data_IF_039035573375
#
_entry.id   IF_039035573375
#
_cell.length_a   1.000
_cell.length_b   1.000
_cell.length_c   1.000
_cell.angle_alpha   90.00
_cell.angle_beta   90.00
_cell.angle_gamma   90.00
#
_symmetry.space_group_name_H-M   'P 1'
#
loop_
_entity.id
_entity.type
_entity.pdbx_description
1 polymer ?
#
# COMPACT_ATOMS: atom_id res chain seq x y z
N UNK A 1 -44.54 -18.80 -0.58
CA UNK A 1 -43.95 -18.23 -1.84
C UNK A 1 -42.69 -17.47 -1.49
N UNK A 2 -41.41 -18.68 -2.33
CA UNK A 2 -40.58 -17.72 -2.06
C UNK A 2 -40.43 -17.23 -3.46
N UNK A 3 -39.82 -15.74 -2.71
CA UNK A 3 -39.78 -14.76 -4.00
C UNK A 3 -38.50 -15.09 -4.89
N UNK A 4 -38.29 -15.44 -5.90
CA UNK A 4 -37.35 -15.27 -6.73
C UNK A 4 -36.50 -13.91 -6.73
N UNK A 5 -35.27 -13.99 -5.99
CA UNK A 5 -34.15 -12.03 -5.91
C UNK A 5 -34.12 -12.12 -7.77
N UNK A 6 -34.75 -10.69 -8.47
CA UNK A 6 -34.62 -10.63 -9.61
C UNK A 6 -32.75 -10.33 -9.66
N UNK A 7 -32.24 -11.33 -10.73
CA UNK A 7 -31.22 -10.98 -11.61
C UNK A 7 -30.92 -9.80 -12.07
N UNK A 8 -30.24 -8.54 -11.50
CA UNK A 8 -30.12 -7.10 -12.04
C UNK A 8 -29.74 -7.45 -13.18
N UNK A 9 -29.93 -7.05 -14.40
CA UNK A 9 -29.07 -7.47 -15.69
C UNK A 9 -28.79 -5.63 -15.73
N UNK A 10 -27.08 -5.63 -16.05
CA UNK A 10 -26.57 -4.81 -17.08
C UNK A 10 -25.08 -3.84 -17.20
N UNK A 11 -24.71 -4.08 -15.42
CA UNK A 11 -22.97 -3.64 -15.33
C UNK A 11 -21.94 -4.50 -15.56
N UNK A 12 -22.20 -5.84 -15.22
CA UNK A 12 -21.30 -6.89 -15.51
C UNK A 12 -20.49 -6.27 -17.15
N UNK A 13 -19.11 -6.69 -17.18
CA UNK A 13 -18.63 -6.68 -18.35
C UNK A 13 -16.98 -5.92 -17.80
N UNK A 14 -16.41 -5.75 -18.77
CA UNK A 14 -14.70 -5.82 -17.94
C UNK A 14 -14.76 -3.83 -18.99
N UNK A 15 -14.10 -3.04 -18.70
CA UNK A 15 -13.72 -1.85 -18.38
C UNK A 15 -12.83 -1.10 -18.21
N UNK A 16 -11.99 0.02 -19.42
CA UNK A 16 -10.74 0.54 -18.94
C UNK A 16 -10.84 1.94 -18.68
N UNK A 17 -9.74 2.52 -17.92
CA UNK A 17 -9.59 3.68 -18.14
C UNK A 17 -9.55 4.53 -18.71
N UNK A 18 -10.36 5.50 -18.99
CA UNK A 18 -9.96 6.26 -19.84
C UNK A 18 -9.48 7.97 -19.54
N UNK A 19 -8.36 8.99 -20.75
CA UNK A 19 -8.33 10.40 -20.33
C UNK A 19 -6.95 10.01 -19.10
N UNK A 20 -6.73 8.83 -18.91
CA UNK A 20 -5.50 9.58 -18.08
C UNK A 20 -3.98 8.77 -18.85
N UNK A 21 -2.93 9.95 -19.00
CA UNK A 21 -1.97 9.46 -19.45
C UNK A 21 -1.28 8.64 -19.12
N UNK A 22 -0.84 8.70 -17.76
CA UNK A 22 0.23 8.06 -16.93
C UNK A 22 -0.02 6.95 -15.81
N UNK A 23 -1.57 6.69 -16.46
CA UNK A 23 -2.08 5.36 -15.99
C UNK A 23 -3.05 4.21 -16.68
N UNK A 24 -2.55 3.50 -16.42
CA UNK A 24 -3.71 1.70 -17.16
C UNK A 24 -4.40 1.44 -15.72
N UNK A 25 -5.46 1.41 -16.21
CA UNK A 25 -6.33 0.36 -15.01
C UNK A 25 -7.29 -0.35 -15.93
N UNK A 26 -7.73 -1.25 -15.60
CA UNK A 26 -8.66 -1.97 -15.55
C UNK A 26 -9.48 -2.36 -14.61
N UNK A 27 -11.15 -2.96 -14.92
CA UNK A 27 -12.03 -2.96 -13.75
C UNK A 27 -12.57 -4.06 -14.33
N UNK A 28 -12.62 -5.32 -14.10
CA UNK A 28 -14.06 -6.53 -14.31
C UNK A 28 -15.12 -6.89 -13.28
N UNK A 29 -16.29 -6.74 -13.60
CA UNK A 29 -17.79 -7.32 -13.12
C UNK A 29 -17.77 -8.30 -13.50
N UNK A 30 -18.12 -9.27 -12.92
CA UNK A 30 -18.53 -10.49 -13.29
C UNK A 30 -20.06 -10.61 -12.94
N UNK A 31 -20.97 -11.14 -13.09
CA UNK A 31 -22.46 -11.47 -12.78
C UNK A 31 -22.47 -12.17 -11.56
N UNK A 32 -21.53 -13.34 -11.46
CA UNK A 32 -21.61 -13.89 -9.36
C UNK A 32 -21.14 -13.29 -8.70
N UNK A 33 -21.04 -11.49 -8.84
CA UNK A 33 -20.98 -10.88 -7.79
C UNK A 33 -18.93 -11.03 -7.17
N UNK A 34 -18.35 -11.10 -7.68
CA UNK A 34 -16.77 -10.88 -8.22
C UNK A 34 -16.61 -9.32 -9.10
N UNK A 35 -15.37 -9.16 -8.64
CA UNK A 35 -14.63 -7.76 -9.63
C UNK A 35 -13.14 -8.31 -9.78
N UNK A 36 -12.51 -8.29 -10.60
CA UNK A 36 -11.02 -7.69 -10.95
C UNK A 36 -10.78 -6.59 -10.94
N UNK A 37 -9.45 -6.56 -10.31
CA UNK A 37 -8.91 -4.92 -10.55
C UNK A 37 -7.25 -4.69 -10.52
N UNK A 38 -6.94 -3.76 -11.82
CA UNK A 38 -5.82 -3.72 -11.94
C UNK A 38 -5.69 -2.19 -11.93
N UNK A 39 -4.44 -1.50 -11.96
CA UNK A 39 -4.01 -0.36 -11.59
C UNK A 39 -2.28 -0.58 -11.68
N UNK A 40 -1.87 0.58 -13.03
CA UNK A 40 -0.38 0.52 -12.66
C UNK A 40 -0.13 2.22 -13.51
N UNK A 41 0.10 3.16 -12.46
CA UNK A 41 0.68 4.48 -12.60
C UNK A 41 2.09 4.84 -11.55
N UNK A 42 2.69 5.73 -12.74
CA UNK A 42 4.40 5.86 -12.45
C UNK A 42 4.76 4.26 -11.82
N UNK A 43 5.04 4.61 -10.20
CA UNK A 43 5.99 3.06 -9.75
C UNK A 43 5.00 2.48 -8.72
N UNK A 44 3.92 2.84 -8.55
CA UNK A 44 2.64 2.23 -7.91
C UNK A 44 2.17 0.99 -8.76
N UNK A 45 1.71 -0.12 -8.89
CA UNK A 45 1.47 -1.57 -9.25
C UNK A 45 0.40 -1.79 -8.21
N UNK A 46 -1.09 -1.58 -8.41
CA UNK A 46 -2.10 -3.12 -7.53
C UNK A 46 -2.74 -3.94 -8.77
N UNK A 47 -3.17 -4.99 -7.86
CA UNK A 47 -3.80 -5.70 -8.50
C UNK A 47 -5.03 -6.34 -7.17
N UNK A 48 -6.33 -6.01 -7.48
CA UNK A 48 -7.10 -6.79 -6.41
C UNK A 48 -8.16 -7.43 -7.09
N UNK A 49 -8.80 -8.67 -6.01
CA UNK A 49 -9.99 -9.22 -6.58
C UNK A 49 -10.82 -9.09 -5.15
N UNK A 50 -12.13 -9.41 -5.52
CA UNK A 50 -13.30 -9.41 -4.20
C UNK A 50 -14.46 -9.67 -4.65
N UNK A 51 -15.30 -9.02 -3.73
CA UNK A 51 -16.91 -8.97 -4.27
C UNK A 51 -17.58 -7.38 -4.90
N UNK A 52 -18.27 -7.57 -5.34
CA UNK A 52 -18.79 -6.27 -5.89
C UNK A 52 -20.25 -6.34 -5.13
N UNK A 53 -21.61 -5.05 -4.61
CA UNK A 53 -22.83 -5.32 -4.92
C UNK A 53 -23.28 -4.35 -5.09
N UNK A 54 -24.68 -3.97 -5.97
CA UNK A 54 -25.15 -2.83 -6.16
C UNK A 54 -26.17 -2.30 -5.28
N UNK A 55 -25.75 -0.33 -5.44
CA UNK A 55 -26.50 0.07 -4.45
C UNK A 55 -27.01 1.29 -4.90
N UNK A 56 -28.23 0.65 -5.35
CA UNK A 56 -28.78 2.25 -5.96
C UNK A 56 -27.96 2.58 -7.59
N UNK A 57 -27.76 3.88 -7.60
CA UNK A 57 -26.77 4.21 -8.23
C UNK A 57 -25.48 4.22 -8.49
N UNK A 58 -24.52 2.96 -7.14
CA UNK A 58 -23.25 3.02 -6.56
C UNK A 58 -22.89 1.23 -6.73
N UNK A 59 -22.20 1.40 -7.69
CA UNK A 59 -21.10 -0.42 -7.01
C UNK A 59 -20.28 0.01 -6.15
N UNK A 60 -20.41 -1.25 -5.58
CA UNK A 60 -19.35 -1.26 -3.99
C UNK A 60 -18.27 -2.30 -3.95
N UNK A 61 -17.20 -1.75 -4.08
CA UNK A 61 -16.04 -2.91 -4.10
C UNK A 61 -15.54 -3.49 -3.12
N UNK A 62 -15.48 -4.68 -2.46
CA UNK A 62 -14.78 -4.77 -0.91
C UNK A 62 -13.76 -6.20 -1.77
N UNK A 63 -12.40 -5.82 -1.55
CA UNK A 63 -11.11 -7.09 -1.64
C UNK A 63 -10.92 -7.64 -1.02
N UNK A 64 -10.93 -9.14 -1.44
CA UNK A 64 -11.36 -10.41 -0.54
C UNK A 64 -10.12 -11.45 -0.41
N UNK A 65 -9.27 -11.68 0.05
CA UNK A 65 -9.24 -11.72 1.50
C UNK A 65 -9.86 -10.51 1.93
N UNK A 66 -9.74 -10.26 3.24
CA UNK A 66 -9.94 -8.71 4.09
C UNK A 66 -8.61 -7.91 3.87
N UNK A 67 -8.36 -7.05 3.20
CA UNK A 67 -7.26 -6.43 3.23
C UNK A 67 -6.34 -6.21 4.84
N UNK A 68 -4.85 -6.44 4.90
CA UNK A 68 -4.23 -6.60 5.78
C UNK A 68 -3.29 -5.83 5.59
N UNK A 69 -2.60 -4.44 6.46
CA UNK A 69 -1.94 -3.35 6.24
C UNK A 69 -0.18 -4.56 6.10
N UNK A 70 0.65 -4.02 5.54
CA UNK A 70 2.29 -4.37 5.31
C UNK A 70 2.71 -3.93 6.76
N UNK A 71 3.57 -4.76 7.09
CA UNK A 71 4.43 -4.60 8.81
C UNK A 71 5.68 -4.84 8.38
N UNK A 72 6.78 -4.51 9.13
CA UNK A 72 7.65 -4.26 9.52
C UNK A 72 8.25 -5.09 11.16
N UNK A 73 8.36 -6.29 10.77
CA UNK A 73 8.92 -7.36 12.39
C UNK A 73 10.74 -7.13 12.56
N UNK A 74 10.89 -6.69 13.77
CA UNK A 74 12.52 -6.13 14.10
C UNK A 74 12.63 -7.80 13.81
N UNK A 75 14.05 -7.93 13.85
CA UNK A 75 15.23 -9.08 12.60
C UNK A 75 15.89 -9.61 14.28
N UNK A 76 17.24 -8.45 14.25
CA UNK A 76 18.38 -8.20 14.80
C UNK A 76 18.45 -6.66 15.59
N UNK A 77 18.96 -6.76 16.62
CA UNK A 77 19.43 -5.86 16.91
C UNK A 77 21.01 -5.69 17.66
N UNK A 78 21.72 -5.24 17.30
CA UNK A 78 23.36 -5.64 17.80
C UNK A 78 23.72 -3.94 17.95
N UNK A 79 25.12 -4.15 18.95
CA UNK A 79 25.56 -3.31 19.25
C UNK A 79 27.35 -2.73 18.46
N UNK A 80 27.29 -2.42 17.30
CA UNK A 80 28.21 -1.69 16.33
C UNK A 80 29.28 -0.81 16.31
N UNK A 81 30.46 -0.85 17.02
CA UNK A 81 31.53 0.45 17.57
C UNK A 81 31.51 1.35 15.89
N UNK A 82 32.08 0.93 15.32
CA UNK A 82 31.89 1.31 14.39
C UNK A 82 30.92 2.61 13.38
N UNK A 83 29.96 2.78 13.94
CA UNK A 83 28.81 3.13 13.16
C UNK A 83 28.06 3.93 14.14
N UNK A 84 27.60 5.50 13.94
CA UNK A 84 26.09 5.82 14.61
C UNK A 84 24.91 5.36 14.67
N UNK A 85 24.42 4.81 13.59
CA UNK A 85 23.33 3.68 13.15
C UNK A 85 23.69 3.11 12.42
N UNK A 86 22.95 2.28 12.29
CA UNK A 86 22.37 1.07 10.70
C UNK A 86 20.79 0.62 10.69
N UNK A 87 20.35 1.29 9.90
CA UNK A 87 19.05 0.35 10.12
C UNK A 87 18.81 -0.42 8.67
N UNK A 88 18.77 -1.56 8.61
CA UNK A 88 18.83 -2.34 7.46
C UNK A 88 17.45 -2.80 7.25
N UNK A 89 17.02 -2.81 6.04
CA UNK A 89 15.56 -3.71 5.97
C UNK A 89 15.52 -5.01 5.21
N UNK A 90 14.94 -6.12 5.14
CA UNK A 90 15.13 -7.34 4.30
C UNK A 90 13.72 -7.62 3.81
N UNK A 91 14.04 -8.38 2.62
CA UNK A 91 12.83 -8.81 2.27
C UNK A 91 12.36 -10.47 2.62
N UNK A 92 10.90 -10.72 2.34
CA UNK A 92 10.79 -11.94 3.50
C UNK A 92 11.63 -12.82 3.10
N UNK A 93 12.48 -13.34 2.20
CA UNK A 93 13.61 -14.18 1.92
C UNK A 93 14.73 -14.10 2.66
N UNK A 94 14.64 -12.58 3.65
CA UNK A 94 15.60 -12.51 4.23
C UNK A 94 16.90 -11.63 3.44
N UNK A 95 16.72 -11.32 2.18
CA UNK A 95 17.52 -10.41 1.49
C UNK A 95 17.89 -9.19 1.33
N UNK A 96 18.34 -8.38 1.67
CA UNK A 96 18.23 -6.74 1.93
C UNK A 96 17.64 -6.38 0.71
N UNK A 97 16.87 -5.78 1.02
CA UNK A 97 15.18 -5.20 0.05
C UNK A 97 15.91 -4.39 -0.83
N UNK A 98 15.22 -4.35 -2.48
CA UNK A 98 15.48 -4.10 -3.60
C UNK A 98 15.62 -3.10 -4.05
N UNK A 99 14.84 -2.72 -3.32
CA UNK A 99 14.00 -0.90 -3.03
C UNK A 99 14.38 -0.08 -2.11
N UNK A 100 13.80 1.35 -2.24
CA UNK A 100 14.69 2.29 -1.36
C UNK A 100 12.91 1.91 -0.15
N UNK A 101 13.61 1.65 1.50
CA UNK A 101 12.00 1.71 2.05
C UNK A 101 12.38 3.21 3.10
N UNK A 102 12.02 3.90 3.60
CA UNK A 102 11.97 5.33 3.95
C UNK A 102 12.13 4.99 5.70
N UNK A 103 13.31 5.85 6.34
CA UNK A 103 13.46 6.05 7.94
C UNK A 103 12.90 7.35 7.99
N UNK A 104 11.92 7.07 9.05
CA UNK A 104 11.95 8.67 10.08
C UNK A 104 12.90 8.06 11.16
N UNK A 105 13.56 8.76 11.41
CA UNK A 105 14.20 9.03 12.88
C UNK A 105 13.72 9.90 13.76
N UNK A 106 12.80 9.40 15.03
CA UNK A 106 12.21 10.55 16.21
C UNK A 106 13.24 11.14 16.72
N UNK A 107 13.99 11.93 16.96
CA UNK A 107 15.01 12.41 18.06
C UNK A 107 14.33 13.28 19.52
N UNK A 108 15.13 13.35 20.80
CA UNK A 108 14.78 13.60 21.62
C UNK A 108 13.85 15.21 22.11
N UNK A 109 14.68 15.93 20.79
CA UNK A 109 14.23 17.26 20.99
C UNK A 109 12.84 17.75 20.39
N UNK A 110 12.14 16.76 19.25
CA UNK A 110 11.00 16.56 18.57
C UNK A 110 11.32 16.72 17.21
N UNK A 111 12.54 16.88 16.47
CA UNK A 111 12.60 17.31 15.42
C UNK A 111 12.46 15.56 14.73
N UNK A 112 12.52 15.53 13.21
CA UNK A 112 12.20 14.00 12.72
C UNK A 112 13.57 14.53 11.21
N UNK A 113 14.18 13.04 10.75
CA UNK A 113 15.35 13.03 10.46
C UNK A 113 14.63 11.88 9.08
N UNK A 114 14.38 12.30 7.80
CA UNK A 114 14.34 11.67 7.21
C UNK A 114 15.13 10.57 6.66
N UNK A 115 15.08 9.94 5.84
CA UNK A 115 16.29 9.10 5.38
C UNK A 115 15.72 7.69 3.97
N UNK A 116 16.46 6.68 3.64
CA UNK A 116 15.93 5.65 3.25
C UNK A 116 17.07 5.09 2.76
N UNK A 117 16.64 3.68 3.26
CA UNK A 117 17.72 2.29 2.64
C UNK A 117 17.98 2.17 1.75
N UNK A 118 19.13 2.04 1.62
CA UNK A 118 20.22 1.88 0.48
C UNK A 118 20.71 -0.28 0.59
N UNK A 119 21.41 -0.36 -0.34
CA UNK A 119 21.87 -1.98 -0.03
C UNK A 119 22.44 -2.24 0.99
N UNK A 120 22.82 -1.42 1.50
CA UNK A 120 23.83 -1.79 2.54
C UNK A 120 22.91 -0.91 3.96
N UNK A 121 21.84 -0.59 3.68
CA UNK A 121 20.80 0.04 4.40
C UNK A 121 20.70 1.57 4.69
N UNK A 122 20.30 2.03 5.76
CA UNK A 122 20.74 3.52 6.20
C UNK A 122 21.56 3.84 7.04
N UNK A 123 22.42 4.76 6.64
CA UNK A 123 23.33 5.20 8.17
C UNK A 123 23.38 6.53 8.04
N UNK A 124 22.81 7.66 8.94
CA UNK A 124 22.57 8.90 8.93
C UNK A 124 23.83 9.09 9.24
N UNK A 125 23.96 10.63 9.23
CA UNK A 125 24.65 11.59 9.74
C UNK A 125 24.37 11.72 11.41
N UNK A 126 24.67 11.59 12.36
CA UNK A 126 24.03 12.15 13.59
C UNK A 126 25.24 12.79 14.31
N UNK A 127 24.58 14.03 14.36
CA UNK A 127 25.61 15.08 15.12
C UNK A 127 25.83 14.96 16.85
N UNK A 128 27.06 14.73 16.95
CA UNK A 128 27.53 14.50 18.46
C UNK A 128 26.73 14.59 19.60
N UNK A 129 26.34 14.02 20.15
CA UNK A 129 24.91 13.57 21.30
C UNK A 129 23.89 13.68 21.05
N UNK A 130 23.27 13.84 19.48
CA UNK A 130 21.80 13.51 19.02
C UNK A 130 21.18 11.85 19.84
N UNK A 131 20.02 12.15 20.28
CA UNK A 131 19.39 11.07 20.56
C UNK A 131 18.17 10.70 19.96
N UNK A 132 18.26 9.61 19.30
CA UNK A 132 17.15 8.76 18.58
C UNK A 132 16.66 8.01 19.61
N UNK A 133 15.28 8.49 19.68
CA UNK A 133 14.18 7.86 20.63
C UNK A 133 13.23 6.57 19.91
N UNK A 134 13.11 6.88 18.68
CA UNK A 134 12.47 5.63 17.95
C UNK A 134 12.89 5.69 16.40
N UNK A 135 12.25 5.15 15.66
CA UNK A 135 12.23 5.28 13.88
C UNK A 135 10.94 5.16 13.41
N UNK A 136 10.70 5.12 12.07
CA UNK A 136 9.41 4.28 11.50
C UNK A 136 9.92 4.45 10.39
N UNK A 137 9.40 2.82 9.42
CA UNK A 137 9.57 3.00 8.19
C UNK A 137 8.47 2.75 7.19
N UNK A 138 8.72 3.36 6.32
CA UNK A 138 7.92 3.93 5.12
C UNK A 138 7.84 3.27 3.88
N UNK A 139 7.03 3.11 3.17
CA UNK A 139 6.78 2.29 2.07
C UNK A 139 5.95 3.61 1.00
N UNK A 140 6.25 4.63 1.39
CA UNK A 140 6.10 5.72 0.18
C UNK A 140 5.09 5.78 -1.04
N UNK A 141 5.54 4.39 -1.97
CA UNK A 141 4.69 4.35 -3.21
C UNK A 141 3.50 4.01 -2.68
N UNK A 142 3.39 3.16 -1.32
CA UNK A 142 1.55 2.56 -1.43
C UNK A 142 1.09 3.74 -0.01
N UNK A 143 1.49 4.77 0.45
CA UNK A 143 1.06 5.52 1.45
C UNK A 143 1.20 5.11 2.62
N UNK A 144 2.12 4.31 3.13
CA UNK A 144 2.36 3.42 4.31
C UNK A 144 3.80 4.01 4.99
N UNK A 145 3.57 4.06 6.18
CA UNK A 145 4.32 4.31 7.57
C UNK A 145 4.23 3.17 8.71
N UNK A 146 5.19 2.67 9.16
CA UNK A 146 4.81 1.91 10.67
C UNK A 146 4.78 2.82 11.39
N UNK A 147 4.21 2.04 12.95
CA UNK A 147 4.21 2.35 14.17
C UNK A 147 5.33 2.69 14.20
N UNK A 148 5.94 3.28 15.50
CA UNK A 148 7.26 3.69 15.96
C UNK A 148 8.18 2.34 16.77
N UNK A 149 9.00 2.41 15.81
CA UNK A 149 9.74 1.63 17.23
C UNK A 149 10.83 2.19 17.99
N UNK A 150 11.19 1.94 19.03
CA UNK A 150 11.87 2.56 20.36
C UNK A 150 13.51 2.05 19.74
N UNK A 151 14.25 2.98 19.92
CA UNK A 151 15.53 3.09 20.13
C UNK A 151 16.39 3.22 20.83
N UNK A 152 17.17 2.84 21.53
CA UNK A 152 18.19 2.52 22.58
C UNK A 152 19.23 2.48 22.13
N UNK A 153 20.19 3.21 21.43
CA UNK A 153 21.88 3.38 20.73
C UNK A 153 22.67 3.01 21.75
N UNK A 154 22.39 3.20 23.18
CA UNK A 154 23.22 2.47 24.12
C UNK A 154 23.27 1.02 24.21
N UNK A 155 21.87 0.36 23.79
CA UNK A 155 22.09 -1.16 23.61
C UNK A 155 22.81 -1.29 22.42
N UNK A 156 21.75 -0.98 21.23
CA UNK A 156 22.06 -1.64 19.65
C UNK A 156 21.45 -0.34 18.86
N UNK A 157 22.44 -0.38 18.03
CA UNK A 157 22.61 0.48 16.80
C UNK A 157 22.83 0.28 15.22
N UNK A 158 23.27 -1.40 15.02
CA UNK A 158 22.71 -1.85 13.81
C UNK A 158 21.56 -3.00 14.30
N UNK A 159 20.56 -2.06 13.74
CA UNK A 159 18.87 -2.27 13.69
C UNK A 159 18.80 -3.09 12.08
N UNK A 160 17.84 -4.53 12.10
CA UNK A 160 17.41 -5.27 11.36
C UNK A 160 15.87 -5.20 11.25
N UNK A 161 15.71 -4.98 10.31
CA UNK A 161 14.00 -5.36 10.36
C UNK A 161 13.31 -5.94 8.76
N UNK A 162 12.51 -7.08 8.92
CA UNK A 162 11.82 -7.29 7.53
C UNK A 162 10.44 -7.24 7.54
N UNK A 163 10.77 -6.72 6.11
CA UNK A 163 8.67 -6.60 6.06
C UNK A 163 8.06 -8.09 5.38
N UNK A 164 6.71 -7.71 6.03
CA UNK A 164 5.88 -9.10 5.80
C UNK A 164 4.89 -8.04 5.05
N UNK A 165 4.90 -8.39 3.80
CA UNK A 165 4.10 -7.47 2.96
C UNK A 165 2.31 -7.71 3.27
N UNK A 166 1.88 -8.61 3.57
CA UNK A 166 0.60 -8.56 3.68
C UNK A 166 -0.06 -8.94 2.68
N UNK A 167 -1.20 -8.00 2.76
CA UNK A 167 -1.81 -7.73 1.40
C UNK A 167 -0.91 -6.76 0.52
N UNK A 168 0.23 -6.20 0.97
CA UNK A 168 1.06 -5.36 -0.37
C UNK A 168 0.55 -5.32 -1.83
N UNK A 169 -0.13 -4.26 -2.45
CA UNK A 169 0.00 -4.00 -4.05
C UNK A 169 -1.76 -4.36 -3.99
N UNK A 170 -2.28 -4.94 -3.08
CA UNK A 170 -3.59 -4.82 -3.61
C UNK A 170 -4.03 -3.72 -2.73
N UNK A 171 -5.38 -2.84 -3.82
CA UNK A 171 -6.08 -2.07 -3.25
C UNK A 171 -7.10 -2.31 -1.89
N UNK A 172 -7.04 -1.40 -0.77
CA UNK A 172 -7.71 -2.20 0.59
C UNK A 172 -9.21 -1.66 -0.01
N UNK A 173 -9.97 -2.10 -1.05
CA UNK A 173 -11.47 -1.55 -1.26
C UNK A 173 -12.16 -1.64 -0.13
N UNK A 174 -13.13 -1.24 0.73
CA UNK A 174 -13.74 -2.01 1.73
C UNK A 174 -15.09 -0.54 1.03
N UNK A 175 -15.79 -1.59 0.67
CA UNK A 175 -17.31 -0.78 0.10
C UNK A 175 -16.96 0.50 -0.60
N UNK A 176 -15.64 0.25 -1.56
CA UNK A 176 -15.18 1.46 -2.39
C UNK A 176 -16.43 1.85 -3.66
N UNK A 177 -16.79 2.74 -3.28
CA UNK A 177 -17.66 3.11 -4.26
C UNK A 177 -17.61 3.63 -5.84
N UNK A 178 -17.75 2.99 -6.82
CA UNK A 178 -18.10 3.38 -8.51
C UNK A 178 -19.20 4.00 -8.65
N UNK A 179 -19.44 4.91 -9.39
CA UNK A 179 -20.45 5.79 -9.19
C UNK A 179 -20.99 5.59 -10.64
N UNK A 180 -21.91 5.37 -10.69
CA UNK A 180 -23.25 5.15 -12.76
C UNK A 180 -22.86 6.64 -12.80
N UNK A 181 -22.20 6.85 -14.20
CA UNK A 181 -22.70 7.83 -14.91
C UNK A 181 -22.56 8.00 -16.03
N UNK A 182 -23.88 7.72 -16.79
CA UNK A 182 -24.44 7.36 -17.94
C UNK A 182 -23.81 5.62 -18.05
N UNK A 183 -23.30 5.58 -19.28
CA UNK A 183 -22.46 4.20 -19.66
C UNK A 183 -20.97 4.06 -18.92
N UNK A 184 -20.93 5.04 -18.66
CA UNK A 184 -19.31 4.55 -17.41
C UNK A 184 -19.39 4.28 -15.79
N UNK A 185 -18.15 4.50 -15.90
CA UNK A 185 -17.93 4.16 -13.92
C UNK A 185 -17.01 4.46 -13.40
N UNK A 186 -17.37 5.52 -12.67
CA UNK A 186 -16.41 6.17 -11.82
C UNK A 186 -15.66 6.47 -10.66
N UNK A 187 -14.88 5.60 -10.36
CA UNK A 187 -13.79 5.88 -8.72
C UNK A 187 -13.10 7.06 -8.87
N UNK A 188 -13.41 7.36 -7.28
CA UNK A 188 -12.82 8.45 -6.63
C UNK A 188 -11.53 7.89 -6.02
N UNK A 189 -10.27 8.16 -6.26
CA UNK A 189 -8.88 8.13 -5.36
C UNK A 189 -8.41 8.99 -4.70
N UNK A 190 -8.11 9.07 -3.55
CA UNK A 190 -7.29 10.90 -3.01
C UNK A 190 -8.28 11.59 -4.12
N UNK A 191 -7.35 12.74 -4.53
CA UNK A 191 -8.20 13.93 -5.05
C UNK A 191 -7.94 13.49 -6.97
N UNK A 192 -7.87 12.23 -7.20
CA UNK A 192 -8.00 11.53 -8.88
C UNK A 192 -9.30 10.96 -8.81
N UNK A 193 -9.88 11.07 -10.22
CA UNK A 193 -11.09 10.60 -10.63
C UNK A 193 -10.74 9.71 -11.74
N UNK A 194 -11.15 8.52 -11.63
CA UNK A 194 -11.07 7.45 -12.63
C UNK A 194 -12.13 7.35 -13.33
N UNK A 195 -12.38 7.79 -14.74
CA UNK A 195 -13.53 7.13 -15.44
C UNK A 195 -13.13 5.81 -16.35
N UNK A 196 -14.09 4.36 -15.51
CA UNK A 196 -14.03 3.63 -16.48
C UNK A 196 -15.03 3.05 -18.13
N UNK A 197 -14.28 3.16 -19.11
CA UNK A 197 -15.83 3.00 -20.15
C UNK A 197 -15.38 1.49 -20.12
N UNK A 198 -16.85 0.77 -20.17
CA UNK A 198 -17.27 -0.72 -21.06
C UNK A 198 -16.14 -0.78 -22.14
N UNK A 199 -15.61 -1.89 -22.16
CA UNK A 199 -14.93 -2.50 -23.63
C UNK A 199 -16.79 -3.02 -24.16
N UNK A 200 -16.62 -2.67 -25.31
CA UNK A 200 -17.57 -2.82 -26.47
C UNK A 200 -17.35 -4.16 -26.72
N UNK A 201 -18.11 -5.28 -26.93
CA UNK A 201 -17.60 -7.00 -27.15
C UNK A 201 -17.74 -7.11 -29.13
#
# INVERSE_FOLDING_TARGET
>A
MVAATPALAGVEGVYRLEGVREAASGLELTADGRFRYGLTYGALDEAGEGRWVRNGNRILLTTEPEWKPPEFVPVSAARNPEMPLRVQVTAPDGTPMGWPVDVVLMLADGTEMDGYTQSYGYIPNLPEGTQVTALRLGLGVFDFVSAPFPVDLARANDLSFRLVPNSLGQPPFKDQPLVIEGDDLVMLRGDGRLTYRKESE
#
